data_IF_548935400320
#
_entry.id   IF_548935400320
#
_cell.length_a   1.000
_cell.length_b   1.000
_cell.length_c   1.000
_cell.angle_alpha   90.00
_cell.angle_beta   90.00
_cell.angle_gamma   90.00
#
_symmetry.space_group_name_H-M   'P 1'
#
loop_
_entity.id
_entity.type
_entity.pdbx_description
1 polymer ?
#
# COMPACT_ATOMS: atom_id res chain seq x y z
N UNK A 1 -5.05 -14.91 -14.74
CA UNK A 1 -4.35 -14.47 -13.31
C UNK A 1 -2.64 -14.44 -13.56
N UNK A 2 -1.89 -15.62 -13.52
CA UNK A 2 -0.47 -15.07 -13.97
C UNK A 2 -0.12 -13.48 -14.66
N UNK A 3 -0.27 -13.29 -15.91
CA UNK A 3 -0.26 -12.74 -16.94
C UNK A 3 -0.40 -11.38 -16.30
N UNK A 4 -1.83 -11.07 -15.59
CA UNK A 4 -2.06 -10.05 -15.01
C UNK A 4 -1.22 -9.50 -13.58
N UNK A 5 -0.90 -10.60 -12.98
CA UNK A 5 0.39 -10.58 -11.82
C UNK A 5 1.85 -10.32 -12.34
N UNK A 6 2.19 -10.67 -13.19
CA UNK A 6 3.41 -10.36 -14.35
C UNK A 6 3.55 -9.24 -14.32
N UNK A 7 2.15 -8.16 -14.90
CA UNK A 7 2.14 -7.02 -15.35
C UNK A 7 2.36 -6.24 -14.49
N UNK A 8 1.68 -6.49 -13.26
CA UNK A 8 1.32 -5.42 -12.30
C UNK A 8 3.17 -5.42 -11.75
N UNK A 9 3.58 -6.52 -10.81
CA UNK A 9 4.93 -6.61 -10.74
C UNK A 9 6.26 -6.02 -11.76
N UNK A 10 5.84 -6.42 -12.80
CA UNK A 10 6.54 -5.47 -13.98
C UNK A 10 6.39 -3.37 -13.84
N UNK A 11 5.33 -3.55 -13.59
CA UNK A 11 5.04 -2.11 -12.93
C UNK A 11 5.27 -1.50 -11.69
N UNK A 12 5.64 -2.50 -10.98
CA UNK A 12 6.68 -1.92 -9.65
C UNK A 12 7.87 -1.62 -9.95
N UNK A 13 8.72 -2.41 -10.84
CA UNK A 13 10.10 -2.83 -11.27
C UNK A 13 10.27 -1.30 -12.07
N UNK A 14 9.36 -0.73 -12.53
CA UNK A 14 9.31 0.44 -13.20
C UNK A 14 9.86 1.60 -12.52
N UNK A 15 8.95 1.26 -11.31
CA UNK A 15 9.05 2.45 -10.14
C UNK A 15 9.60 2.73 -8.95
N UNK A 16 10.60 1.29 -9.10
CA UNK A 16 11.84 1.18 -8.46
C UNK A 16 12.55 2.23 -7.69
N UNK A 17 12.90 2.99 -8.58
CA UNK A 17 13.06 4.47 -7.79
C UNK A 17 12.54 5.15 -7.06
N UNK A 18 10.89 4.87 -7.04
CA UNK A 18 10.31 5.28 -6.09
C UNK A 18 10.41 4.60 -4.88
N UNK A 19 10.13 3.09 -4.74
CA UNK A 19 10.45 2.28 -4.18
C UNK A 19 11.49 2.33 -3.25
N UNK A 20 12.33 2.83 -3.95
CA UNK A 20 13.96 3.02 -3.52
C UNK A 20 13.74 4.10 -2.33
N UNK A 21 13.21 5.15 -2.88
CA UNK A 21 12.92 6.27 -2.15
C UNK A 21 12.44 6.08 -0.65
N UNK A 22 11.69 5.89 -0.65
CA UNK A 22 10.56 5.72 -0.02
C UNK A 22 11.46 4.79 1.71
N UNK A 23 12.30 3.62 1.16
CA UNK A 23 12.94 3.39 1.88
C UNK A 23 14.08 3.76 2.66
N UNK A 24 14.89 4.48 1.57
CA UNK A 24 15.54 5.63 2.05
C UNK A 24 14.71 6.47 2.94
N UNK A 25 14.05 6.72 2.97
CA UNK A 25 12.90 7.93 4.01
C UNK A 25 13.24 6.84 5.17
N UNK A 26 12.43 5.85 4.78
CA UNK A 26 12.41 5.31 6.39
C UNK A 26 13.60 4.79 6.94
N UNK A 27 14.47 4.57 6.72
CA UNK A 27 15.94 4.26 6.92
C UNK A 27 16.69 5.18 8.14
N UNK A 28 16.41 6.51 7.22
CA UNK A 28 16.52 7.71 7.42
C UNK A 28 16.06 8.08 8.78
N UNK A 29 14.35 8.04 9.09
CA UNK A 29 13.76 8.38 10.17
C UNK A 29 14.21 7.45 10.95
N UNK A 30 14.34 6.19 10.76
CA UNK A 30 14.83 4.86 11.96
C UNK A 30 16.16 5.38 12.55
N UNK A 31 16.96 5.83 11.67
CA UNK A 31 18.58 6.45 12.24
C UNK A 31 17.79 7.53 12.71
N UNK A 32 17.55 8.91 12.21
CA UNK A 32 16.83 9.94 12.96
C UNK A 32 16.16 10.45 14.52
N UNK A 33 15.35 9.47 13.69
CA UNK A 33 14.03 9.26 15.44
C UNK A 33 14.58 7.99 15.89
N UNK A 34 13.79 8.44 17.58
CA UNK A 34 14.24 6.96 18.23
C UNK A 34 12.91 6.30 18.38
N UNK A 35 11.71 6.90 17.08
CA UNK A 35 10.27 6.21 17.28
C UNK A 35 10.86 5.58 16.12
N UNK A 36 10.66 3.74 16.01
CA UNK A 36 10.61 2.49 15.28
C UNK A 36 9.10 2.48 14.35
N UNK A 37 8.30 2.55 15.48
CA UNK A 37 6.97 2.21 15.45
C UNK A 37 6.30 3.19 13.90
N UNK A 38 6.64 4.10 13.86
CA UNK A 38 6.15 5.14 12.75
C UNK A 38 6.20 4.59 11.58
N UNK A 39 8.03 4.67 11.14
CA UNK A 39 8.46 4.08 10.49
C UNK A 39 8.20 2.89 9.69
N UNK A 40 7.45 1.93 10.87
CA UNK A 40 7.27 0.47 10.09
C UNK A 40 6.33 0.19 10.10
N UNK A 41 5.11 1.18 10.45
CA UNK A 41 3.52 1.43 9.96
C UNK A 41 3.51 2.51 8.23
N UNK A 42 4.56 3.14 8.54
CA UNK A 42 4.69 4.28 7.30
C UNK A 42 5.16 3.11 5.55
N UNK A 43 5.76 2.43 5.63
CA UNK A 43 6.53 1.48 5.02
C UNK A 43 5.52 0.36 4.58
N UNK A 44 4.50 0.10 5.56
CA UNK A 44 4.10 -1.34 5.52
C UNK A 44 2.63 -0.22 4.74
N UNK A 45 2.38 0.54 4.86
CA UNK A 45 1.40 0.79 4.53
C UNK A 45 1.34 1.67 3.33
N UNK A 46 2.38 2.47 2.54
CA UNK A 46 2.89 2.77 1.59
C UNK A 46 2.48 1.72 0.34
N UNK A 47 3.82 1.00 0.79
CA UNK A 47 3.59 -0.57 -0.24
C UNK A 47 2.56 -1.26 -0.50
N UNK A 48 1.59 -1.08 0.92
CA UNK A 48 0.06 -2.10 0.75
C UNK A 48 -1.04 -1.12 -0.28
N UNK A 49 -0.43 -0.01 0.07
CA UNK A 49 -1.25 0.64 -0.92
C UNK A 49 -0.89 1.37 -2.61
N UNK A 50 0.35 1.07 -2.90
CA UNK A 50 0.80 0.56 -4.01
C UNK A 50 -0.24 0.08 -5.14
N UNK A 51 -1.06 -1.15 -4.62
CA UNK A 51 -1.84 -1.80 -5.47
C UNK A 51 -2.80 -0.89 -5.99
N UNK A 52 -3.41 0.50 -5.15
CA UNK A 52 -3.99 1.22 -5.65
C UNK A 52 -3.27 2.08 -6.42
N UNK A 53 -2.12 2.38 -6.84
CA UNK A 53 -1.53 3.14 -7.73
C UNK A 53 -1.46 2.05 -8.95
N UNK A 54 -1.53 1.24 -9.11
CA UNK A 54 -1.58 -0.23 -10.41
C UNK A 54 -2.94 0.04 -11.08
N UNK A 55 -3.74 0.11 -9.87
CA UNK A 55 -5.37 0.11 -10.72
C UNK A 55 -5.41 1.38 -11.39
N UNK A 56 -4.94 3.05 -10.78
CA UNK A 56 -4.62 3.88 -11.55
C UNK A 56 -4.67 3.93 -12.82
N UNK A 57 -2.98 3.28 -13.28
CA UNK A 57 -2.27 2.85 -14.72
C UNK A 57 -3.12 2.01 -15.25
N UNK A 58 -4.01 0.96 -14.58
CA UNK A 58 -5.10 0.41 -15.53
C UNK A 58 -5.91 1.00 -16.42
N UNK A 59 -6.30 2.26 -15.36
CA UNK A 59 -7.60 3.44 -15.88
C UNK A 59 -7.17 3.89 -16.93
N UNK A 60 -5.62 4.75 -16.94
CA UNK A 60 -4.89 5.50 -17.65
C UNK A 60 -5.33 5.02 -19.00
N UNK A 61 -4.99 5.99 -20.20
CA UNK A 61 -5.64 5.73 -21.66
C UNK A 61 -7.13 4.71 -22.18
N UNK A 62 -7.99 4.75 -21.54
CA UNK A 62 -9.08 3.59 -21.31
C UNK A 62 -8.46 2.03 -21.53
N UNK A 63 -7.02 1.34 -20.84
CA UNK A 63 -6.60 0.49 -20.56
C UNK A 63 -7.45 -0.38 -19.82
N UNK A 64 -8.50 -0.25 -19.11
CA UNK A 64 -9.36 -1.07 -18.70
C UNK A 64 -10.34 -1.74 -19.92
N UNK A 65 -10.84 -0.68 -21.08
CA UNK A 65 -11.48 -0.84 -21.84
C UNK A 65 -10.54 -2.18 -22.96
N UNK A 66 -9.20 -2.23 -22.81
CA UNK A 66 -7.98 -2.87 -23.44
C UNK A 66 -8.26 -4.33 -22.78
N UNK A 67 -8.31 -4.40 -21.48
CA UNK A 67 -8.23 -5.28 -20.48
C UNK A 67 -9.15 -6.26 -20.33
N UNK A 68 -10.31 -5.88 -20.79
CA UNK A 68 -11.42 -6.62 -20.59
C UNK A 68 -12.23 -7.39 -22.22
N UNK A 69 -11.30 -7.08 -23.30
CA UNK A 69 -11.28 -7.57 -24.36
C UNK A 69 -10.58 -9.08 -24.48
N UNK A 70 -9.60 -9.10 -23.04
CA UNK A 70 -8.84 -10.24 -22.96
C UNK A 70 -10.41 -11.30 -22.43
N UNK A 71 -9.63 -12.35 -22.69
CA UNK A 71 -10.57 -13.67 -21.57
C UNK A 71 -10.82 -13.11 -20.07
N UNK A 72 -10.48 -12.76 -19.33
CA UNK A 72 -10.26 -12.05 -18.09
C UNK A 72 -11.94 -11.45 -17.52
N UNK A 73 -12.65 -11.69 -16.75
CA UNK A 73 -13.43 -12.22 -15.78
C UNK A 73 -13.32 -10.43 -14.35
N UNK A 74 -14.21 -9.59 -14.44
CA UNK A 74 -14.17 -8.73 -13.73
C UNK A 74 -13.96 -9.29 -12.16
N UNK A 75 -14.13 -10.62 -11.86
CA UNK A 75 -13.87 -11.03 -10.66
C UNK A 75 -12.38 -11.40 -10.61
N UNK A 76 -12.28 -12.71 -11.54
CA UNK A 76 -10.57 -12.42 -11.34
C UNK A 76 -9.66 -11.01 -11.51
N UNK A 77 -10.23 -9.98 -12.05
CA UNK A 77 -9.45 -8.86 -11.80
C UNK A 77 -9.15 -8.53 -10.54
N UNK A 78 -10.24 -8.27 -10.03
CA UNK A 78 -10.53 -7.77 -8.39
C UNK A 78 -9.98 -8.89 -7.36
N UNK A 79 -9.99 -9.76 -7.50
CA UNK A 79 -9.44 -11.13 -6.96
C UNK A 79 -7.72 -10.96 -6.63
N UNK A 80 -7.53 -10.50 -8.29
CA UNK A 80 -5.92 -10.30 -8.43
C UNK A 80 -5.78 -9.41 -7.69
N UNK A 81 -6.33 -8.37 -8.23
CA UNK A 81 -5.70 -6.85 -6.79
C UNK A 81 -5.78 -7.26 -5.80
N UNK A 82 -6.49 -7.67 -4.92
CA UNK A 82 -6.58 -7.92 -3.52
C UNK A 82 -5.34 -8.78 -3.23
N UNK A 83 -5.25 -9.72 -3.56
CA UNK A 83 -3.85 -10.80 -3.18
C UNK A 83 -2.77 -9.98 -3.55
N UNK A 84 -2.61 -9.45 -4.38
CA UNK A 84 -0.93 -8.54 -5.10
C UNK A 84 -1.07 -7.21 -3.64
N UNK A 85 -1.97 -6.68 -3.24
CA UNK A 85 -1.80 -5.89 -2.36
C UNK A 85 -1.39 -6.20 -0.94
N UNK A 86 -2.17 -7.91 -0.62
CA UNK A 86 -2.05 -8.45 0.59
C UNK A 86 -0.36 -8.64 0.62
N UNK A 87 -0.11 -9.18 -0.54
CA UNK A 87 0.98 -9.77 -0.56
C UNK A 87 2.48 -8.70 -0.67
N UNK A 88 2.09 -7.96 -1.35
CA UNK A 88 2.82 -6.60 -1.03
C UNK A 88 2.82 -6.18 0.27
N UNK A 89 1.79 -5.97 0.65
CA UNK A 89 1.63 -5.40 2.05
C UNK A 89 2.49 -6.71 3.51
N UNK A 90 1.78 -7.76 2.96
CA UNK A 90 2.71 -8.85 4.13
C UNK A 90 4.53 -8.26 4.19
N UNK A 91 4.97 -8.39 2.42
CA UNK A 91 6.21 -8.34 1.90
C UNK A 91 6.78 -7.02 2.65
N UNK A 92 6.71 -6.07 2.75
CA UNK A 92 6.39 -4.80 3.12
C UNK A 92 6.34 -5.06 4.82
N UNK A 93 5.64 -5.19 5.47
CA UNK A 93 5.81 -5.59 6.75
C UNK A 93 6.67 -6.50 7.46
N UNK A 94 6.71 -7.02 6.47
CA UNK A 94 7.52 -8.51 7.22
C UNK A 94 9.23 -7.79 7.18
N UNK A 95 9.62 -7.06 5.73
CA UNK A 95 11.05 -5.95 5.58
C UNK A 95 10.98 -4.71 6.68
N UNK A 96 9.79 -4.25 6.96
CA UNK A 96 9.83 -3.71 7.88
C UNK A 96 9.92 -3.79 9.52
N UNK A 97 9.14 -4.54 10.02
CA UNK A 97 9.90 -5.25 11.11
C UNK A 97 11.24 -5.95 11.42
N UNK A 98 11.48 -6.41 10.16
CA UNK A 98 13.05 -6.97 10.32
C UNK A 98 14.03 -5.70 10.49
N UNK A 99 13.83 -4.44 9.45
CA UNK A 99 14.23 -3.45 9.90
C UNK A 99 14.18 -2.72 11.28
N UNK A 100 13.29 -2.93 11.64
CA UNK A 100 12.83 -2.18 12.98
C UNK A 100 13.95 -2.79 14.22
N UNK A 101 13.79 -4.70 14.20
CA UNK A 101 14.43 -5.22 15.06
C UNK A 101 15.83 -4.80 14.70
N UNK A 102 16.47 -4.59 13.70
CA UNK A 102 18.06 -3.94 13.72
C UNK A 102 18.35 -3.18 13.83
N UNK A 103 17.27 -1.66 13.94
CA UNK A 103 17.49 -0.95 14.52
C UNK A 103 17.11 -0.17 16.18
N UNK A 104 16.56 -1.08 16.63
CA UNK A 104 16.13 -1.24 17.60
C UNK A 104 17.34 -1.65 18.95
N UNK A 105 17.51 -3.28 18.24
CA UNK A 105 19.10 -3.74 18.82
C UNK A 105 20.07 -2.70 18.80
N UNK A 106 20.50 -2.03 17.40
CA UNK A 106 21.76 -1.42 17.62
C UNK A 106 21.39 0.23 18.35
N UNK A 107 20.18 0.54 18.85
CA UNK A 107 20.06 2.00 19.47
C UNK A 107 19.50 1.36 20.88
N UNK A 108 19.19 0.11 21.26
CA UNK A 108 18.94 -0.34 22.69
C UNK A 108 17.56 0.41 23.15
N UNK A 109 16.74 1.04 21.89
CA UNK A 109 15.69 2.20 22.36
C UNK A 109 14.26 1.33 22.87
N UNK A 110 14.04 0.33 22.73
CA UNK A 110 12.52 -0.53 23.31
C UNK A 110 12.73 -2.37 23.11
N UNK A 111 12.35 -2.91 24.13
CA UNK A 111 12.23 -4.57 24.37
C UNK A 111 11.84 -5.20 23.09
N UNK A 112 12.60 -6.08 22.45
CA UNK A 112 12.00 -6.86 21.25
C UNK A 112 10.38 -7.11 21.34
N UNK A 113 9.79 -7.17 22.24
CA UNK A 113 8.67 -8.19 22.40
C UNK A 113 7.74 -7.04 22.61
N UNK A 114 8.32 -5.74 22.56
CA UNK A 114 6.98 -4.49 22.59
C UNK A 114 6.93 -3.86 20.98
N UNK A 115 8.16 -4.38 19.98
CA UNK A 115 7.93 -3.86 19.01
C UNK A 115 7.45 -5.03 18.12
N UNK A 116 7.59 -6.61 18.20
CA UNK A 116 6.71 -7.26 17.68
C UNK A 116 5.39 -7.24 18.10
N UNK A 117 5.04 -6.85 19.82
CA UNK A 117 3.62 -6.39 19.41
C UNK A 117 3.19 -5.62 19.02
N UNK A 118 3.59 -4.49 18.77
CA UNK A 118 3.06 -3.30 17.88
C UNK A 118 3.05 -3.30 16.11
N UNK A 119 4.27 -4.37 15.85
CA UNK A 119 4.20 -4.52 14.38
C UNK A 119 2.82 -5.36 14.19
N UNK A 120 2.42 -6.63 14.82
CA UNK A 120 1.69 -7.25 15.28
C UNK A 120 -0.09 -6.35 14.78
N UNK A 121 -0.17 -5.41 15.95
CA UNK A 121 -0.91 -4.75 15.77
C UNK A 121 -1.65 -3.83 14.11
N UNK A 122 0.02 -3.56 13.25
CA UNK A 122 -0.06 -2.72 12.13
C UNK A 122 -0.46 -3.32 11.17
N UNK A 123 -0.54 -4.99 11.48
CA UNK A 123 -1.26 -5.79 10.28
C UNK A 123 -3.01 -5.56 10.02
N UNK A 124 -3.96 -5.97 10.99
CA UNK A 124 -4.78 -6.15 10.59
C UNK A 124 -5.42 -4.40 10.55
N UNK A 125 -4.49 -3.45 11.04
CA UNK A 125 -4.89 -2.04 10.33
C UNK A 125 -5.09 -2.07 9.28
N UNK A 126 -3.45 -2.07 8.49
CA UNK A 126 -2.99 -2.23 7.20
C UNK A 126 -4.27 -3.20 6.06
N UNK A 127 -4.92 -3.98 7.00
CA UNK A 127 -5.38 -4.79 6.04
C UNK A 127 -7.39 -4.16 5.81
N UNK A 128 -7.61 -3.73 7.07
CA UNK A 128 -8.86 -2.70 7.17
C UNK A 128 -8.60 -1.71 5.99
N UNK A 129 -7.51 -0.67 6.27
CA UNK A 129 -7.48 0.16 5.23
C UNK A 129 -7.37 0.00 3.65
N UNK A 130 -6.57 -1.31 3.50
CA UNK A 130 -6.62 -1.94 1.78
C UNK A 130 -7.97 -2.41 1.52
N UNK A 131 -9.04 -3.28 2.72
CA UNK A 131 -10.53 -3.18 1.98
C UNK A 131 -10.95 -2.26 2.06
N UNK A 132 -10.43 -1.31 2.83
CA UNK A 132 -11.68 0.25 2.56
C UNK A 132 -11.28 0.72 0.88
N UNK A 133 -9.70 1.32 0.65
CA UNK A 133 -9.39 1.45 -0.33
C UNK A 133 -9.48 1.32 -2.22
N UNK A 134 -9.27 -0.37 -1.77
CA UNK A 134 -9.18 -0.60 -2.97
C UNK A 134 -10.53 -1.13 -3.70
N UNK A 135 -11.89 -1.01 -3.18
CA UNK A 135 -13.70 -1.35 -3.10
C UNK A 135 -13.65 0.38 -4.44
N UNK A 136 -13.30 0.96 -3.33
CA UNK A 136 -13.53 2.69 -3.57
C UNK A 136 -12.87 3.42 -5.22
N UNK A 137 -11.65 2.31 -5.35
CA UNK A 137 -10.60 2.94 -6.59
C UNK A 137 -11.42 1.83 -7.75
N UNK A 138 -11.41 0.41 -7.63
CA UNK A 138 -11.97 -0.30 -8.43
C UNK A 138 -13.22 0.04 -8.81
N UNK A 139 -14.00 1.08 -8.09
CA UNK A 139 -15.83 1.58 -8.16
C UNK A 139 -15.67 2.92 -8.96
N UNK A 140 -14.75 4.06 -8.55
CA UNK A 140 -14.60 5.40 -8.95
C UNK A 140 -13.85 5.51 -9.90
N UNK A 141 -12.59 4.67 -10.53
CA UNK A 141 -11.40 5.24 -11.18
C UNK A 141 -10.41 5.86 -10.28
N UNK A 142 -9.24 5.79 -11.20
CA UNK A 142 -8.34 6.63 -10.67
C UNK A 142 -8.76 8.26 -10.27
N UNK A 143 -9.27 8.80 -11.60
CA UNK A 143 -9.45 10.39 -11.25
C UNK A 143 -10.86 10.65 -10.29
N UNK A 144 -11.48 9.83 -10.79
CA UNK A 144 -12.90 10.03 -10.23
C UNK A 144 -12.81 9.31 -8.61
N UNK A 145 -12.00 8.54 -8.27
CA UNK A 145 -11.88 8.04 -6.79
C UNK A 145 -11.13 8.66 -5.89
N UNK A 146 -10.27 9.88 -6.56
CA UNK A 146 -9.86 10.96 -5.89
C UNK A 146 -10.45 11.82 -5.03
N UNK A 147 -11.90 12.23 -6.58
CA UNK A 147 -12.52 13.45 -6.57
C UNK A 147 -13.56 12.69 -5.18
N UNK A 148 -13.95 11.33 -5.26
CA UNK A 148 -15.51 10.65 -4.21
C UNK A 148 -14.40 10.81 -2.73
N UNK A 149 -13.33 10.30 -2.88
CA UNK A 149 -12.35 10.11 -1.47
C UNK A 149 -12.49 11.42 -1.10
N UNK A 150 -11.88 12.60 -2.01
CA UNK A 150 -12.21 14.25 -1.40
C UNK A 150 -13.16 14.38 -1.17
N UNK A 151 -14.35 14.25 -1.39
CA UNK A 151 -15.92 14.40 -1.45
C UNK A 151 -16.53 13.49 -0.05
N UNK A 152 -16.06 12.72 0.22
CA UNK A 152 -16.86 11.82 1.29
C UNK A 152 -15.78 12.03 2.94
N UNK A 153 -14.63 13.01 2.61
CA UNK A 153 -13.98 12.92 3.88
C UNK A 153 -13.69 14.85 3.63
N UNK A 154 -14.31 15.60 2.58
CA UNK A 154 -14.38 16.88 2.75
C UNK A 154 -15.82 17.51 2.84
N UNK A 155 -16.71 16.64 2.79
CA UNK A 155 -18.23 17.12 2.53
C UNK A 155 -18.66 17.41 3.90
N UNK A 156 -18.00 16.82 5.25
CA UNK A 156 -18.26 17.28 6.52
C UNK A 156 -17.38 18.61 6.24
N UNK A 157 -17.13 19.25 5.90
CA UNK A 157 -16.50 20.21 6.00
C UNK A 157 -17.28 21.41 5.51
N UNK A 158 -17.89 21.38 4.71
CA UNK A 158 -18.87 21.87 3.22
C UNK A 158 -20.01 22.23 4.31
N UNK A 159 -20.91 21.34 4.98
CA UNK A 159 -21.99 21.60 5.42
C UNK A 159 -22.07 22.63 7.22
N UNK A 160 -20.87 23.29 7.24
CA UNK A 160 -20.96 24.27 7.80
C UNK A 160 -20.74 25.74 7.87
N UNK A 161 -21.17 26.36 6.88
CA UNK A 161 -21.55 27.48 6.50
C UNK A 161 -23.02 27.60 5.98
#
# INVERSE_FOLDING_TARGET
MKGLFVKDLKLMMLQKNFLLLILAIVIGMMIFTDDVIFPLGFLSFIVSLFTVSTISYDDFDNGNAFLFTLPITRNHYVSEKYFLGLLLGCMAWVLATVLGIITTVLKDTLPITDLVQSSLMILPIMIVVQAIMLPFQLKFGGDKGRIAMIGAFGGQAAIRF
#
